data_IF_442875516217
#
_entry.id   IF_442875516217
#
_cell.length_a   1.000
_cell.length_b   1.000
_cell.length_c   1.000
_cell.angle_alpha   90.00
_cell.angle_beta   90.00
_cell.angle_gamma   90.00
#
_symmetry.space_group_name_H-M   'P 1'
#
loop_
_entity.id
_entity.type
_entity.pdbx_description
1 polymer ?
#
# COMPACT_ATOMS: atom_id res chain seq x y z
N UNK A 1 -9.67 -15.76 22.63
CA UNK A 1 -9.37 -14.24 22.45
C UNK A 1 -7.50 -14.24 21.27
N UNK A 2 -7.52 -14.47 20.60
CA UNK A 2 -6.42 -13.44 19.76
C UNK A 2 -6.69 -13.40 18.35
N UNK A 3 -7.51 -12.94 17.84
CA UNK A 3 -8.31 -12.46 16.06
C UNK A 3 -7.60 -11.24 15.95
N UNK A 4 -7.70 -10.49 17.22
CA UNK A 4 -8.00 -8.64 16.79
C UNK A 4 -6.53 -8.85 15.33
N UNK A 5 -5.50 -8.86 15.67
CA UNK A 5 -4.32 -8.26 14.85
C UNK A 5 -4.75 -9.36 13.38
N UNK A 6 -5.48 -10.12 13.47
CA UNK A 6 -5.90 -10.56 11.69
C UNK A 6 -7.06 -9.67 11.59
N UNK A 7 -7.85 -9.43 12.07
CA UNK A 7 -9.16 -8.85 11.61
C UNK A 7 -8.61 -7.31 11.22
N UNK A 8 -7.53 -6.58 11.43
CA UNK A 8 -6.77 -5.42 12.09
C UNK A 8 -5.97 -5.11 10.29
N UNK A 9 -5.58 -6.83 10.17
CA UNK A 9 -4.70 -6.64 9.06
C UNK A 9 -5.44 -6.99 7.61
N UNK A 10 -6.43 -7.46 7.49
CA UNK A 10 -7.23 -7.90 6.63
C UNK A 10 -7.93 -6.54 6.12
N UNK A 11 -8.56 -5.73 6.83
CA UNK A 11 -9.39 -4.26 6.81
C UNK A 11 -8.22 -3.12 6.53
N UNK A 12 -6.79 -3.26 6.61
CA UNK A 12 -5.71 -2.70 5.98
C UNK A 12 -5.43 -2.98 4.67
N UNK A 13 -5.55 -4.24 4.39
CA UNK A 13 -5.21 -5.06 3.20
C UNK A 13 -6.53 -4.29 1.95
N UNK A 14 -7.91 -3.88 2.51
CA UNK A 14 -8.56 -3.58 1.76
C UNK A 14 -8.47 -1.99 1.50
N UNK A 15 -7.62 -1.04 2.69
CA UNK A 15 -7.54 -0.41 2.25
C UNK A 15 -6.15 0.31 1.60
N UNK A 16 -5.33 -0.86 1.52
CA UNK A 16 -4.46 -0.93 0.43
C UNK A 16 -4.75 -1.07 -1.07
N UNK A 17 -6.21 -1.59 -0.88
CA UNK A 17 -6.46 -2.15 -2.52
C UNK A 17 -7.13 -0.66 -2.90
N UNK A 18 -7.55 -0.36 -1.93
CA UNK A 18 -8.25 1.39 -2.87
C UNK A 18 -7.13 2.47 -2.50
N UNK A 19 -6.50 2.43 -1.89
CA UNK A 19 -5.31 3.63 -2.23
C UNK A 19 -4.62 2.84 -3.69
N UNK A 20 -4.50 2.09 -3.82
CA UNK A 20 -3.71 1.88 -5.39
C UNK A 20 -4.59 2.34 -6.17
N UNK A 21 -5.76 1.58 -6.31
CA UNK A 21 -6.88 1.82 -7.36
C UNK A 21 -7.10 3.24 -7.73
N UNK A 22 -7.16 3.84 -6.08
CA UNK A 22 -6.83 5.77 -6.44
C UNK A 22 -5.83 6.08 -7.02
N UNK A 23 -4.32 5.48 -6.79
CA UNK A 23 -3.17 5.77 -7.39
C UNK A 23 -3.34 5.63 -9.05
N UNK A 24 -3.88 4.43 -9.20
CA UNK A 24 -3.55 3.95 -10.87
C UNK A 24 -4.85 4.70 -11.76
N UNK A 25 -6.10 5.35 -11.14
CA UNK A 25 -6.98 6.23 -11.84
C UNK A 25 -6.44 7.42 -12.35
N UNK A 26 -5.84 8.36 -11.05
CA UNK A 26 -5.31 9.41 -10.81
C UNK A 26 -3.68 9.67 -11.35
N UNK A 27 -3.40 8.55 -12.07
CA UNK A 27 -2.10 8.54 -12.43
C UNK A 27 -1.81 9.40 -14.12
N UNK A 28 -1.01 10.38 -14.58
CA UNK A 28 -0.94 10.32 -15.82
C UNK A 28 0.02 9.31 -16.29
N UNK A 29 0.83 9.42 -15.12
CA UNK A 29 2.05 7.98 -16.16
C UNK A 29 1.86 6.80 -16.32
N UNK A 30 2.22 6.18 -17.69
CA UNK A 30 2.69 4.79 -18.03
C UNK A 30 2.98 4.10 -17.16
N UNK A 31 3.79 4.15 -15.81
CA UNK A 31 4.38 3.78 -14.80
C UNK A 31 4.36 4.57 -13.45
N UNK A 32 3.68 3.75 -12.38
CA UNK A 32 4.02 3.88 -11.32
C UNK A 32 5.00 3.44 -10.54
N UNK A 33 5.92 3.61 -9.78
CA UNK A 33 6.86 3.23 -8.42
C UNK A 33 7.07 3.82 -7.65
N UNK A 34 6.25 2.92 -6.27
CA UNK A 34 5.98 3.31 -5.17
C UNK A 34 7.30 2.46 -4.31
N UNK A 35 7.89 2.88 -2.98
CA UNK A 35 8.17 2.32 -2.19
C UNK A 35 7.06 1.40 -1.53
N UNK A 36 7.71 -0.16 -1.01
CA UNK A 36 6.52 -0.92 -0.58
C UNK A 36 6.27 -0.19 0.86
N UNK A 37 7.39 0.39 1.90
CA UNK A 37 7.37 1.15 3.01
C UNK A 37 6.03 2.00 2.91
N UNK A 38 6.17 2.75 1.95
CA UNK A 38 5.47 3.88 1.76
C UNK A 38 3.91 3.57 1.40
N UNK A 39 3.53 2.97 0.58
CA UNK A 39 2.60 2.13 0.43
C UNK A 39 1.23 1.41 1.63
N UNK A 40 2.57 0.94 2.73
CA UNK A 40 1.85 0.56 3.61
C UNK A 40 1.67 1.40 4.68
N UNK A 41 2.03 2.53 5.04
CA UNK A 41 2.12 4.15 5.41
C UNK A 41 0.74 4.20 5.06
N UNK A 42 0.50 4.30 3.37
CA UNK A 42 -0.77 5.17 3.13
C UNK A 42 -2.09 4.11 3.29
N UNK A 43 -1.75 3.11 3.26
CA UNK A 43 -2.94 2.13 3.85
C UNK A 43 -3.30 2.55 5.17
N UNK A 44 -2.13 2.40 5.86
CA UNK A 44 -2.69 2.85 7.65
C UNK A 44 -3.16 4.06 7.75
N UNK A 45 -2.79 5.07 6.84
CA UNK A 45 -3.65 6.36 6.88
C UNK A 45 -5.18 6.38 6.70
N UNK A 46 -5.07 5.34 5.19
CA UNK A 46 -6.64 5.81 4.49
C UNK A 46 -6.83 4.66 5.62
N UNK A 47 -6.86 4.30 6.30
CA UNK A 47 -7.25 3.06 7.56
C UNK A 47 -7.96 3.62 8.81
N UNK A 48 -7.07 4.27 9.24
CA UNK A 48 -7.33 5.37 10.49
C UNK A 48 -8.26 6.55 10.00
N UNK A 49 -8.23 7.30 8.71
CA UNK A 49 -8.57 8.28 8.33
C UNK A 49 -10.15 7.94 7.77
N UNK A 50 -10.00 6.41 7.15
CA UNK A 50 -11.31 6.51 6.45
C UNK A 50 -11.29 7.41 4.87
N UNK A 51 -10.36 7.71 4.52
CA UNK A 51 -10.19 8.13 3.02
C UNK A 51 -9.17 7.93 2.20
N UNK A 52 -9.53 8.20 0.79
CA UNK A 52 -8.43 7.41 0.25
C UNK A 52 -8.18 8.22 -0.96
N UNK A 53 -8.36 9.52 -0.40
CA UNK A 53 -7.81 10.95 -1.13
C UNK A 53 -6.19 10.57 -0.67
N UNK A 54 -5.47 10.64 -1.97
CA UNK A 54 -4.08 10.62 -2.35
C UNK A 54 -3.24 11.93 -1.16
N UNK A 55 -3.95 13.29 -1.49
CA UNK A 55 -3.33 14.42 -1.38
C UNK A 55 -3.50 13.79 0.66
N UNK A 56 -4.68 13.99 0.87
CA UNK A 56 -4.81 14.01 1.63
C UNK A 56 -3.85 12.80 2.87
N UNK A 57 -4.13 11.56 2.14
CA UNK A 57 -3.46 10.91 2.60
C UNK A 57 -1.46 11.28 2.47
N UNK A 58 -1.34 11.79 1.70
CA UNK A 58 -0.01 12.13 1.80
C UNK A 58 0.26 13.36 2.81
N UNK A 59 -0.60 14.18 3.42
CA UNK A 59 -0.19 15.21 4.19
C UNK A 59 -0.43 14.89 5.66
N UNK A 60 -0.92 13.50 5.54
CA UNK A 60 -1.02 12.89 7.08
C UNK A 60 -0.09 12.11 7.33
N UNK A 61 0.85 11.48 6.34
CA UNK A 61 2.14 10.82 6.79
C UNK A 61 2.78 10.97 7.66
N UNK A 62 3.33 12.18 7.58
CA UNK A 62 4.33 12.60 8.75
C UNK A 62 3.66 12.38 10.36
N UNK A 63 2.48 12.42 10.54
CA UNK A 63 2.11 12.67 11.91
C UNK A 63 0.75 11.19 12.12
N UNK A 64 0.38 10.39 11.40
CA UNK A 64 -0.17 9.14 11.95
C UNK A 64 1.09 8.01 11.39
N UNK A 65 1.57 7.11 11.87
CA UNK A 65 2.50 5.94 12.03
C UNK A 65 1.94 5.09 11.93
N UNK A 66 1.93 3.62 11.19
CA UNK A 66 1.50 2.26 11.47
C UNK A 66 2.85 2.23 12.69
N UNK A 67 1.64 1.16 13.46
CA UNK A 67 2.71 0.34 14.50
C UNK A 67 3.52 -0.50 14.22
N UNK A 68 4.44 -0.92 15.23
CA UNK A 68 5.86 -1.58 14.41
C UNK A 68 5.39 -3.34 13.77
N UNK A 69 3.76 -3.66 14.62
CA UNK A 69 3.70 -5.17 14.06
C UNK A 69 3.25 -4.94 12.89
N UNK A 70 2.90 -3.97 12.31
CA UNK A 70 2.74 -4.26 10.75
C UNK A 70 3.96 -3.98 9.73
N UNK A 71 4.86 -3.33 10.62
CA UNK A 71 6.04 -3.00 9.58
C UNK A 71 7.30 -4.32 9.60
N UNK A 72 6.59 -5.81 9.85
CA UNK A 72 7.57 -6.96 9.61
C UNK A 72 7.71 -7.45 8.23
N UNK A 73 8.50 -8.35 8.00
CA UNK A 73 8.66 -9.26 6.73
C UNK A 73 7.39 -10.00 5.94
N UNK A 74 6.75 -10.48 7.20
CA UNK A 74 5.66 -11.11 7.13
C UNK A 74 4.35 -10.62 6.23
N UNK A 75 4.45 -9.36 6.74
CA UNK A 75 3.12 -8.55 5.97
C UNK A 75 3.37 -7.52 4.95
N UNK A 76 4.84 -7.38 4.76
CA UNK A 76 5.30 -6.96 3.62
C UNK A 76 5.29 -7.85 2.54
N UNK A 77 5.29 -9.21 2.77
CA UNK A 77 5.16 -10.69 1.83
C UNK A 77 3.74 -10.73 1.40
N UNK A 78 2.64 -10.16 2.55
CA UNK A 78 1.83 -10.66 1.94
C UNK A 78 0.77 -9.33 1.17
N UNK A 79 1.08 -8.48 1.47
CA UNK A 79 1.03 -6.86 0.84
C UNK A 79 1.97 -7.08 -0.93
N UNK A 80 2.96 -7.80 -1.07
CA UNK A 80 3.66 -8.17 -2.28
C UNK A 80 2.39 -9.15 -3.06
N UNK A 81 2.06 -9.84 -2.33
CA UNK A 81 1.50 -11.46 -2.72
C UNK A 81 -0.16 -10.41 -3.56
N UNK A 82 -0.59 -9.58 -2.81
CA UNK A 82 -1.87 -9.05 -3.31
C UNK A 82 -1.91 -8.16 -4.39
N UNK A 83 -0.66 -7.30 -4.12
CA UNK A 83 -0.39 -6.71 -5.60
C UNK A 83 -0.19 -6.66 -6.62
N UNK A 84 0.35 -8.73 -6.60
CA UNK A 84 0.92 -9.26 -7.58
C UNK A 84 -0.52 -10.09 -8.37
N UNK A 85 -0.91 -10.35 -7.73
CA UNK A 85 -2.55 -10.70 -7.84
C UNK A 85 -3.57 -10.18 -8.78
N UNK A 86 -3.81 -8.89 -7.83
CA UNK A 86 -4.61 -7.64 -7.99
C UNK A 86 -4.92 -6.81 -9.07
N UNK A 87 -2.99 -6.25 -9.33
CA UNK A 87 -2.98 -5.39 -10.15
C UNK A 87 -1.47 -5.48 -11.17
N UNK A 88 -1.34 -6.70 -11.09
CA UNK A 88 -0.08 -7.30 -11.94
C UNK A 88 1.32 -6.38 -11.22
N UNK A 89 1.52 -5.74 -10.13
CA UNK A 89 2.66 -5.20 -9.61
C UNK A 89 3.93 -6.17 -9.93
N UNK A 90 4.69 -5.33 -10.32
CA UNK A 90 6.58 -6.18 -10.32
C UNK A 90 6.81 -5.71 -8.81
N UNK A 91 7.48 -6.27 -8.46
CA UNK A 91 8.34 -5.89 -7.32
C UNK A 91 9.71 -5.91 -7.65
N UNK A 92 10.51 -4.40 -7.28
CA UNK A 92 11.66 -4.01 -7.76
C UNK A 92 12.59 -3.51 -6.17
N UNK A 93 13.72 -4.46 -6.30
CA UNK A 93 14.78 -4.50 -5.01
C UNK A 93 16.16 -3.39 -5.74
N UNK A 94 15.79 -1.80 -5.16
CA UNK A 94 16.89 -0.64 -5.60
C UNK A 94 17.61 -0.31 -4.52
N UNK A 95 18.68 -1.00 -4.49
CA UNK A 95 19.75 -0.29 -3.29
C UNK A 95 18.99 -1.57 -2.10
N UNK A 96 18.73 -0.66 -0.82
CA UNK A 96 18.01 -1.32 0.41
C UNK A 96 16.67 -0.68 0.25
N UNK A 97 15.92 -0.68 -0.61
CA UNK A 97 14.54 -0.42 -1.04
C UNK A 97 14.04 -1.53 -1.81
N UNK A 98 12.38 -1.78 -1.34
CA UNK A 98 11.87 -2.57 -2.13
C UNK A 98 10.38 -1.85 -2.79
N UNK A 99 10.63 -1.67 -4.29
CA UNK A 99 9.59 -0.81 -4.67
C UNK A 99 8.64 -1.66 -4.97
N UNK A 100 7.14 -1.08 -5.47
CA UNK A 100 6.31 -1.85 -6.39
C UNK A 100 6.20 -1.26 -7.52
N UNK A 101 6.19 -1.32 -8.71
CA UNK A 101 6.09 -1.07 -9.94
C UNK A 101 4.83 -1.70 -10.59
N UNK A 102 3.65 -0.53 -11.25
CA UNK A 102 2.49 -0.83 -11.59
C UNK A 102 2.68 -0.15 -13.02
N UNK A 103 2.40 -1.04 -14.14
CA UNK A 103 2.42 -0.97 -15.15
C UNK A 103 1.01 -0.42 -16.21
N UNK A 104 0.25 1.06 -16.72
CA UNK A 104 -0.88 0.62 -16.98
C UNK A 104 -1.23 -0.09 -18.44
N UNK A 105 -1.15 -1.08 -18.15
CA UNK A 105 -1.77 -2.11 -19.29
C UNK A 105 -2.19 -1.15 -20.68
N UNK A 106 -1.47 -0.85 -21.92
CA UNK A 106 -2.10 -0.53 -22.88
C UNK A 106 -2.91 -1.32 -23.06
N UNK A 107 -4.72 -1.11 -22.96
CA UNK A 107 -5.22 -1.91 -23.70
C UNK A 107 -5.40 -0.47 -25.49
#
# INVERSE_FOLDING_TARGET
MEDKPREEKEKLLEHLVAVVEQLLSTTKSNQISIKLRTLLRYAYVSYVKRTTDINVIRGLVPRVRPPAWLTNQYYYREIEGILRQRFNARIENRRQFRYVVFQRNKG
#
